data_IF_675577306022
#
_entry.id   IF_675577306022
#
_cell.length_a   1.000
_cell.length_b   1.000
_cell.length_c   1.000
_cell.angle_alpha   90.00
_cell.angle_beta   90.00
_cell.angle_gamma   90.00
#
_symmetry.space_group_name_H-M   'P 1'
#
loop_
_entity.id
_entity.type
_entity.pdbx_description
1 polymer ?
#
# COMPACT_ATOMS: atom_id res chain seq x y z
N UNK A 1 3.50 -19.80 -1.80
CA UNK A 1 2.84 -18.65 -1.60
C UNK A 1 4.56 -18.10 -2.44
N UNK A 2 4.13 -17.02 -3.28
CA UNK A 2 5.30 -17.02 -4.09
C UNK A 2 6.18 -16.29 -3.10
N UNK A 3 7.44 -16.33 -2.88
CA UNK A 3 8.96 -16.02 -2.89
C UNK A 3 8.91 -14.56 -2.75
N UNK A 4 8.93 -13.58 -2.32
CA UNK A 4 9.70 -12.30 -3.30
C UNK A 4 11.36 -12.39 -2.86
N UNK A 5 11.80 -12.49 -3.92
CA UNK A 5 13.33 -12.58 -3.95
C UNK A 5 13.51 -10.87 -3.92
N UNK A 6 14.78 -10.72 -2.82
CA UNK A 6 15.61 -9.32 -2.73
C UNK A 6 16.03 -8.85 -3.79
N UNK A 7 16.49 -9.48 -4.89
CA UNK A 7 16.73 -9.00 -5.59
C UNK A 7 15.99 -8.89 -6.98
N UNK A 8 14.63 -9.05 -7.30
CA UNK A 8 13.49 -8.23 -7.66
C UNK A 8 12.97 -7.28 -7.35
N UNK A 9 13.62 -6.98 -5.77
CA UNK A 9 12.83 -5.66 -5.64
C UNK A 9 14.08 -4.60 -5.27
N UNK A 10 15.68 -5.06 -5.99
CA UNK A 10 16.79 -4.43 -5.97
C UNK A 10 16.26 -3.65 -7.66
N UNK A 11 16.03 -4.91 -8.08
CA UNK A 11 16.00 -5.00 -9.93
C UNK A 11 14.80 -3.47 -10.27
N UNK A 12 13.65 -3.81 -9.35
CA UNK A 12 12.23 -2.98 -9.69
C UNK A 12 12.36 -1.44 -8.93
N UNK A 13 13.56 -1.23 -8.18
CA UNK A 13 14.46 0.11 -7.52
C UNK A 13 13.21 0.42 -6.45
N UNK A 14 12.28 -0.37 -5.92
CA UNK A 14 11.69 -0.40 -5.28
C UNK A 14 12.12 0.07 -3.47
N UNK A 15 13.65 0.41 -3.36
CA UNK A 15 14.34 0.15 -2.14
C UNK A 15 14.69 1.93 -2.09
N UNK A 16 14.19 2.62 -3.14
CA UNK A 16 14.49 3.88 -2.85
C UNK A 16 13.67 4.69 -2.08
N UNK A 17 14.05 5.91 -1.35
CA UNK A 17 13.06 6.50 -0.47
C UNK A 17 12.78 8.02 -0.94
N UNK A 18 12.78 8.32 -0.13
CA UNK A 18 12.75 9.87 0.11
C UNK A 18 13.68 11.31 0.39
N UNK A 19 14.02 11.98 -0.28
CA UNK A 19 14.55 12.82 -0.08
C UNK A 19 15.58 13.17 1.32
N UNK A 20 16.39 13.12 2.49
CA UNK A 20 16.68 13.56 3.84
C UNK A 20 15.37 14.41 4.45
N UNK A 21 15.79 15.58 3.67
CA UNK A 21 14.52 16.35 4.46
C UNK A 21 13.36 16.60 4.64
N UNK A 22 12.70 15.13 3.76
CA UNK A 22 10.98 14.85 3.92
C UNK A 22 11.05 13.68 4.28
N UNK A 23 12.01 13.25 5.82
CA UNK A 23 12.10 11.78 5.89
C UNK A 23 11.01 11.97 7.57
N UNK A 24 10.54 10.84 8.14
CA UNK A 24 9.96 10.88 9.21
C UNK A 24 10.86 10.72 10.68
N UNK A 25 11.16 10.76 11.65
CA UNK A 25 12.32 9.69 12.81
C UNK A 25 11.87 8.59 12.38
N UNK A 26 10.43 8.19 13.21
CA UNK A 26 9.96 7.30 13.08
C UNK A 26 10.55 6.01 12.16
N UNK A 27 10.89 6.35 10.88
CA UNK A 27 11.39 6.03 9.77
C UNK A 27 12.74 5.31 9.79
N UNK A 28 13.58 5.46 10.90
CA UNK A 28 15.23 4.80 11.55
C UNK A 28 15.36 3.91 11.15
N UNK A 29 14.46 2.82 12.29
CA UNK A 29 14.62 1.53 11.78
C UNK A 29 14.43 0.94 10.52
N UNK A 30 13.59 1.43 9.71
CA UNK A 30 13.47 0.95 8.37
C UNK A 30 14.39 1.45 7.18
N UNK A 31 15.30 2.48 8.16
CA UNK A 31 16.10 3.01 6.59
C UNK A 31 17.64 2.24 6.81
N UNK A 32 18.05 1.77 5.88
CA UNK A 32 19.55 1.04 5.97
C UNK A 32 20.50 1.75 5.47
N UNK A 33 20.39 3.34 4.83
CA UNK A 33 21.64 3.85 4.92
C UNK A 33 21.34 5.51 3.93
N UNK A 34 21.90 6.18 3.88
CA UNK A 34 21.58 7.36 3.23
C UNK A 34 22.64 7.62 1.99
N UNK A 35 22.53 7.89 0.65
CA UNK A 35 23.10 8.26 -0.37
C UNK A 35 23.05 9.41 -1.42
N UNK A 36 23.44 10.13 -1.43
CA UNK A 36 23.40 11.41 -2.35
C UNK A 36 21.99 12.11 -1.83
N UNK A 37 21.93 12.28 -0.78
CA UNK A 37 20.89 12.93 0.16
C UNK A 37 18.87 12.02 -0.26
N UNK A 38 19.84 10.64 -0.46
CA UNK A 38 17.85 9.85 -0.62
C UNK A 38 18.93 9.00 0.72
N UNK A 39 17.52 8.76 1.26
CA UNK A 39 17.12 7.45 2.21
C UNK A 39 17.39 5.81 1.03
N UNK A 40 17.78 5.06 1.80
CA UNK A 40 17.83 3.75 1.02
C UNK A 40 17.09 2.93 2.33
N UNK A 41 15.90 2.18 1.10
CA UNK A 41 14.79 1.12 2.28
C UNK A 41 15.69 0.12 2.98
N UNK A 42 15.67 -0.56 3.72
CA UNK A 42 15.94 -1.71 4.04
C UNK A 42 14.99 -2.95 3.48
N UNK A 43 15.42 -3.61 2.52
CA UNK A 43 14.79 -5.00 1.30
C UNK A 43 14.83 -6.28 1.99
N UNK A 44 16.03 -6.20 3.87
CA UNK A 44 15.69 -7.50 4.39
C UNK A 44 14.38 -7.40 5.37
N UNK A 45 14.24 -5.97 5.78
CA UNK A 45 12.84 -5.52 6.84
C UNK A 45 11.74 -5.83 5.53
N UNK A 46 11.41 -4.71 4.65
CA UNK A 46 10.76 -5.34 3.89
C UNK A 46 10.06 -6.73 3.50
N UNK A 47 10.95 -7.70 2.47
CA UNK A 47 10.45 -9.11 2.59
C UNK A 47 9.61 -9.48 3.88
N UNK A 48 10.62 -9.70 5.18
CA UNK A 48 9.99 -9.75 6.24
C UNK A 48 8.63 -9.07 6.78
N UNK A 49 8.41 -8.36 6.58
CA UNK A 49 6.91 -7.37 6.64
C UNK A 49 6.02 -7.94 5.30
N UNK A 50 6.32 -7.68 4.06
CA UNK A 50 5.57 -8.55 3.34
C UNK A 50 5.22 -10.01 3.58
N UNK A 51 5.94 -10.78 4.06
CA UNK A 51 5.31 -11.89 4.42
C UNK A 51 4.40 -11.79 5.54
N UNK A 52 4.44 -11.24 7.04
CA UNK A 52 3.63 -10.74 7.91
C UNK A 52 1.89 -9.88 7.65
N UNK A 53 2.31 -9.19 6.55
CA UNK A 53 1.03 -8.70 5.71
C UNK A 53 0.37 -9.84 5.03
N UNK A 54 0.75 -10.45 4.29
CA UNK A 54 0.43 -11.38 3.40
C UNK A 54 -0.47 -12.47 4.19
N UNK A 55 0.24 -13.06 5.25
CA UNK A 55 -0.31 -13.69 6.13
C UNK A 55 -1.52 -13.26 6.92
N UNK A 56 -1.62 -12.09 7.16
CA UNK A 56 -2.48 -10.99 7.84
C UNK A 56 -3.73 -10.58 6.86
N UNK A 57 -3.58 -10.53 5.81
CA UNK A 57 -4.80 -10.56 4.87
C UNK A 57 -5.17 -11.89 4.49
N UNK A 58 -4.63 -12.82 4.33
CA UNK A 58 -4.96 -14.15 4.10
C UNK A 58 -5.85 -14.07 5.21
N UNK A 59 -5.54 -14.34 6.48
CA UNK A 59 -6.29 -14.18 7.81
C UNK A 59 -7.97 -13.67 7.36
N UNK A 60 -7.71 -12.42 7.16
CA UNK A 60 -8.91 -11.66 6.59
C UNK A 60 -9.70 -12.45 5.82
N UNK A 61 -9.02 -12.43 4.57
CA UNK A 61 -9.74 -12.70 2.96
C UNK A 61 -10.69 -14.38 3.92
N UNK A 62 -10.46 -15.12 4.92
CA UNK A 62 -10.93 -16.15 4.71
C UNK A 62 -11.92 -16.22 5.88
N UNK A 63 -12.01 -14.96 6.54
CA UNK A 63 -13.09 -14.53 7.57
C UNK A 63 -13.95 -13.98 6.76
N UNK A 64 -14.03 -13.92 5.39
CA UNK A 64 -15.64 -13.24 4.95
C UNK A 64 -15.28 -12.07 4.37
N UNK A 65 -14.83 -11.20 5.18
CA UNK A 65 -14.17 -9.74 5.20
C UNK A 65 -14.15 -8.92 4.13
N UNK A 66 -14.43 -8.00 3.60
CA UNK A 66 -13.78 -7.66 2.76
C UNK A 66 -12.13 -6.55 2.86
N UNK A 67 -11.54 -6.08 2.18
CA UNK A 67 -10.55 -5.59 1.94
C UNK A 67 -10.62 -4.23 0.60
N UNK A 68 -10.50 -2.92 1.87
CA UNK A 68 -10.71 -1.80 0.53
C UNK A 68 -9.33 -1.27 0.01
N UNK A 69 -9.00 -1.61 -0.77
CA UNK A 69 -8.11 -1.01 -1.92
C UNK A 69 -7.91 0.82 -2.19
N UNK A 70 -7.02 1.59 -1.97
CA UNK A 70 -7.09 3.04 -2.12
C UNK A 70 -5.60 3.08 -2.50
N UNK A 71 -5.87 3.60 -3.61
CA UNK A 71 -4.72 4.98 -4.08
C UNK A 71 -5.31 6.19 -5.22
N UNK A 72 -4.81 7.11 -4.38
CA UNK A 72 -5.09 8.24 -5.33
C UNK A 72 -3.60 8.81 -6.14
N UNK A 73 -2.52 8.67 -5.86
CA UNK A 73 -1.41 8.91 -6.98
C UNK A 73 -1.58 7.90 -8.24
N UNK A 74 -1.64 9.00 -9.04
CA UNK A 74 -1.81 8.86 -10.94
C UNK A 74 -0.91 7.47 -11.38
N UNK A 75 0.18 7.52 -10.34
CA UNK A 75 1.01 5.98 -11.25
C UNK A 75 0.77 4.48 -9.99
N UNK A 76 -0.51 4.47 -9.01
CA UNK A 76 -0.71 3.71 -8.65
C UNK A 76 -2.60 3.85 -9.10
N UNK A 77 -2.90 4.70 -10.24
CA UNK A 77 -4.33 4.64 -10.21
C UNK A 77 -4.75 3.31 -10.77
N UNK A 78 -4.10 2.91 -11.80
CA UNK A 78 -4.67 1.77 -13.07
C UNK A 78 -4.39 0.88 -12.07
N UNK A 79 -3.08 0.83 -11.84
CA UNK A 79 -2.36 -1.09 -11.49
C UNK A 79 -3.53 -1.22 -9.83
N UNK A 80 -3.90 -0.45 -9.00
CA UNK A 80 -5.21 -0.40 -7.95
C UNK A 80 -6.08 -1.17 -8.52
N UNK A 81 -6.48 -0.44 -9.39
CA UNK A 81 -7.97 -0.42 -9.86
C UNK A 81 -7.94 -2.01 -10.66
N UNK A 82 -6.86 -2.35 -11.46
CA UNK A 82 -6.90 -3.35 -12.24
C UNK A 82 -6.82 -4.84 -11.16
N UNK A 83 -6.01 -4.59 -10.11
CA UNK A 83 -5.55 -5.79 -9.23
C UNK A 83 -6.89 -5.88 -8.43
N UNK A 84 -7.61 -4.89 -8.12
CA UNK A 84 -8.87 -5.00 -7.21
C UNK A 84 -10.06 -5.55 -7.85
N UNK A 85 -9.76 -5.14 -8.76
CA UNK A 85 -11.07 -5.74 -10.09
C UNK A 85 -10.79 -7.15 -10.33
N UNK A 86 -9.23 -7.71 -10.47
CA UNK A 86 -9.14 -8.99 -10.63
C UNK A 86 -9.47 -9.62 -9.02
N UNK A 87 -9.14 -9.28 -8.41
CA UNK A 87 -9.88 -10.11 -6.86
C UNK A 87 -11.34 -9.58 -6.38
N UNK A 88 -12.04 -8.89 -7.02
CA UNK A 88 -13.58 -8.58 -6.84
C UNK A 88 -13.33 -8.29 -5.35
N UNK A 89 -12.50 -7.10 -5.21
CA UNK A 89 -12.79 -6.60 -3.75
C UNK A 89 -12.90 -4.79 -4.19
N UNK A 90 -13.55 -4.20 -2.92
CA UNK A 90 -13.58 -2.67 -3.36
C UNK A 90 -12.55 -1.86 -2.99
N UNK A 91 -12.33 -0.47 -4.05
CA UNK A 91 -11.65 0.10 -4.33
C UNK A 91 -11.45 1.52 -4.50
N UNK A 92 -10.73 2.37 -4.10
CA UNK A 92 -11.16 4.05 -4.33
C UNK A 92 -9.09 4.46 -5.16
N UNK A 93 -9.15 4.79 -6.22
CA UNK A 93 -8.65 5.26 -6.93
C UNK A 93 -8.24 6.66 -7.75
N UNK A 94 -9.70 7.51 -7.39
CA UNK A 94 -10.20 8.69 -7.79
C UNK A 94 -9.84 9.71 -6.01
N UNK A 95 -10.57 10.26 -5.31
CA UNK A 95 -10.53 11.24 -4.34
C UNK A 95 -11.47 10.50 -3.53
N UNK A 96 -10.77 10.34 -2.13
CA UNK A 96 -10.93 9.93 -0.80
C UNK A 96 -11.93 10.97 0.01
N UNK A 97 -13.14 10.84 -0.08
CA UNK A 97 -14.03 11.96 0.63
C UNK A 97 -13.61 11.81 2.22
N UNK A 98 -13.82 13.02 2.56
CA UNK A 98 -13.62 13.05 3.90
C UNK A 98 -14.83 12.34 4.77
N UNK A 99 -14.64 11.20 5.68
CA UNK A 99 -16.14 11.02 6.51
C UNK A 99 -15.89 9.13 5.64
N UNK A 100 -15.88 8.93 4.63
CA UNK A 100 -15.90 7.45 3.85
C UNK A 100 -16.20 6.35 4.56
N UNK A 101 -15.50 6.37 5.73
CA UNK A 101 -15.39 5.16 6.78
C UNK A 101 -16.10 5.72 8.28
N UNK A 102 -15.71 6.84 8.69
CA UNK A 102 -16.55 7.07 10.01
C UNK A 102 -17.91 7.82 10.07
N UNK A 103 -18.38 8.31 8.77
CA UNK A 103 -19.62 8.69 7.84
C UNK A 103 -20.51 8.03 7.24
N UNK A 104 -20.05 6.95 7.00
CA UNK A 104 -20.75 5.60 6.27
C UNK A 104 -22.00 6.00 5.71
N UNK A 105 -23.14 5.99 6.59
CA UNK A 105 -24.70 6.17 6.21
C UNK A 105 -24.94 7.86 5.58
N UNK A 106 -24.01 8.63 5.75
CA UNK A 106 -24.03 9.92 4.65
C UNK A 106 -23.28 9.54 3.51
N UNK A 107 -22.07 9.39 3.56
CA UNK A 107 -21.58 8.60 2.08
C UNK A 107 -22.06 7.88 1.45
N UNK A 108 -23.00 6.76 1.80
CA UNK A 108 -23.45 5.57 0.86
C UNK A 108 -24.74 6.38 0.17
N UNK A 109 -25.27 7.39 0.75
CA UNK A 109 -26.28 8.37 -0.21
C UNK A 109 -26.18 8.96 -1.00
N UNK A 110 -24.45 9.53 -0.68
CA UNK A 110 -23.78 10.52 -1.74
C UNK A 110 -23.71 9.03 -2.99
N UNK A 111 -22.63 7.82 -2.73
CA UNK A 111 -22.61 7.01 -3.75
C UNK A 111 -23.76 6.26 -4.37
N UNK A 112 -25.06 6.41 -3.87
CA UNK A 112 -26.41 6.16 -4.34
C UNK A 112 -26.62 7.10 -5.79
N UNK A 113 -26.50 8.10 -4.97
CA UNK A 113 -27.08 8.88 -6.27
C UNK A 113 -26.25 9.61 -7.91
N UNK A 114 -25.05 8.27 -7.39
CA UNK A 114 -24.12 8.56 -8.64
C UNK A 114 -24.19 7.64 -9.50
#
# INVERSE_FOLDING_TARGET
>A
MAKIEIKELIESGVHFGHLTRKWNPNMSPYIYMERNGIHIINLYKTSSKIQEATKALNKIAQSGRKILFVATKKQAKDIVSEMAKKVKMPYITERWPGGMLTNFVTIRKAVKKM
#
